data_IF_613254909825
#
_entry.id   IF_613254909825
#
_cell.length_a   1.000
_cell.length_b   1.000
_cell.length_c   1.000
_cell.angle_alpha   90.00
_cell.angle_beta   90.00
_cell.angle_gamma   90.00
#
_symmetry.space_group_name_H-M   'P 1'
#
loop_
_entity.id
_entity.type
_entity.pdbx_description
1 polymer ?
#
# COMPACT_ATOMS: atom_id res chain seq x y z
N UNK A 1 -34.16 -77.20 -4.29
CA UNK A 1 -33.01 -77.16 -3.71
C UNK A 1 -32.08 -76.69 -5.38
N UNK A 2 -31.40 -75.53 -5.38
CA UNK A 2 -30.29 -75.20 -6.10
C UNK A 2 -30.45 -75.17 -7.92
N UNK A 3 -30.50 -73.60 -8.00
CA UNK A 3 -29.95 -72.97 -9.32
C UNK A 3 -28.79 -73.65 -10.27
N UNK A 4 -28.76 -73.64 -11.39
CA UNK A 4 -27.68 -73.04 -12.14
C UNK A 4 -28.58 -72.63 -13.72
N UNK A 5 -27.02 -71.57 -13.22
CA UNK A 5 -27.14 -70.81 -14.98
C UNK A 5 -27.07 -71.08 -16.35
N UNK A 6 -27.87 -70.57 -16.77
CA UNK A 6 -27.85 -70.65 -18.59
C UNK A 6 -27.95 -69.24 -19.01
N UNK A 7 -27.00 -68.79 -19.59
CA UNK A 7 -26.70 -68.31 -21.07
C UNK A 7 -27.31 -66.75 -20.62
N UNK A 8 -26.96 -65.75 -20.66
CA UNK A 8 -26.54 -64.50 -21.07
C UNK A 8 -26.54 -64.86 -22.21
N UNK A 9 -27.12 -64.06 -23.43
CA UNK A 9 -27.05 -63.29 -24.55
C UNK A 9 -28.63 -62.73 -25.12
N UNK A 10 -28.13 -61.35 -25.12
CA UNK A 10 -29.29 -60.69 -26.38
C UNK A 10 -29.62 -59.82 -25.40
N UNK A 11 -29.59 -58.78 -24.41
CA UNK A 11 -30.37 -57.67 -24.98
C UNK A 11 -29.12 -56.35 -24.85
N UNK A 12 -28.44 -56.49 -25.79
CA UNK A 12 -27.54 -55.23 -26.13
C UNK A 12 -28.57 -53.90 -26.98
N UNK A 13 -29.65 -53.45 -25.72
CA UNK A 13 -30.32 -52.66 -26.61
C UNK A 13 -30.68 -51.26 -25.27
N UNK A 14 -30.21 -50.06 -25.77
CA UNK A 14 -31.07 -48.82 -24.83
C UNK A 14 -29.94 -48.43 -23.72
N UNK A 15 -28.59 -47.95 -23.76
CA UNK A 15 -27.76 -47.02 -22.79
C UNK A 15 -27.76 -46.11 -24.10
N UNK A 16 -28.79 -45.11 -23.47
CA UNK A 16 -28.73 -43.72 -23.43
C UNK A 16 -29.28 -42.73 -22.46
N UNK A 17 -28.08 -42.48 -22.07
CA UNK A 17 -27.95 -41.05 -21.43
C UNK A 17 -29.05 -40.52 -20.24
N UNK A 18 -28.75 -40.52 -19.03
CA UNK A 18 -29.37 -39.66 -18.04
C UNK A 18 -27.81 -39.56 -17.14
N UNK A 19 -26.69 -39.32 -17.38
CA UNK A 19 -25.60 -38.56 -16.55
C UNK A 19 -25.65 -37.26 -16.69
N UNK A 20 -26.60 -36.34 -15.82
CA UNK A 20 -26.68 -35.20 -15.78
C UNK A 20 -25.79 -34.73 -14.18
N UNK A 21 -24.27 -34.90 -14.80
CA UNK A 21 -22.95 -33.78 -13.69
C UNK A 21 -23.56 -32.66 -13.76
N UNK A 22 -24.47 -32.24 -12.88
CA UNK A 22 -24.40 -30.97 -12.69
C UNK A 22 -23.17 -30.97 -12.06
N UNK A 23 -22.16 -29.64 -13.10
CA UNK A 23 -21.39 -29.22 -12.84
C UNK A 23 -21.85 -27.74 -12.12
N UNK A 24 -21.74 -28.01 -10.98
CA UNK A 24 -21.49 -26.91 -9.96
C UNK A 24 -20.02 -26.39 -9.89
N UNK A 25 -19.71 -25.87 -11.21
CA UNK A 25 -18.32 -24.86 -11.10
C UNK A 25 -18.36 -23.85 -9.62
N UNK A 26 -18.11 -24.38 -8.56
CA UNK A 26 -18.23 -23.43 -7.84
C UNK A 26 -16.79 -23.11 -8.00
N UNK A 27 -16.89 -21.64 -8.21
CA UNK A 27 -15.16 -21.13 -8.29
C UNK A 27 -14.81 -20.86 -7.21
N UNK A 28 -13.54 -21.46 -6.80
CA UNK A 28 -13.21 -21.23 -5.46
C UNK A 28 -13.32 -19.79 -4.72
N UNK A 29 -14.16 -20.10 -3.48
CA UNK A 29 -14.20 -18.33 -2.91
C UNK A 29 -12.72 -17.31 -2.88
N UNK A 30 -12.46 -16.75 -3.22
CA UNK A 30 -11.23 -16.34 -3.21
C UNK A 30 -10.83 -15.53 -1.93
N UNK A 31 -10.12 -16.11 -1.01
CA UNK A 31 -9.89 -15.46 0.49
C UNK A 31 -9.22 -13.88 0.10
N UNK A 32 -10.08 -13.52 0.25
CA UNK A 32 -9.54 -11.83 -0.15
C UNK A 32 -8.88 -11.30 0.78
N UNK A 33 -8.62 -11.89 2.24
CA UNK A 33 -7.82 -11.82 3.52
C UNK A 33 -6.42 -12.48 3.37
N UNK A 34 -6.32 -13.04 2.48
CA UNK A 34 -5.02 -13.51 1.93
C UNK A 34 -3.64 -12.56 2.27
N UNK A 35 -3.08 -13.39 2.93
CA UNK A 35 -1.63 -12.04 3.65
C UNK A 35 -2.07 -10.77 3.93
N UNK A 36 -3.08 -10.84 4.53
CA UNK A 36 -4.21 -9.38 5.34
C UNK A 36 -3.88 -10.00 7.09
N UNK A 37 -3.24 -8.64 7.76
CA UNK A 37 -3.28 -8.99 8.88
C UNK A 37 -4.62 -7.45 9.54
N UNK A 38 -5.45 -8.24 10.76
CA UNK A 38 -6.60 -7.00 11.44
C UNK A 38 -5.12 -6.48 12.45
N UNK A 39 -5.09 -4.89 11.99
CA UNK A 39 -4.70 -4.22 13.44
C UNK A 39 -5.35 -3.77 14.07
N UNK A 40 -6.81 -2.92 13.67
CA UNK A 40 -7.62 -2.45 14.65
C UNK A 40 -9.14 -2.23 13.71
N UNK A 41 -9.89 -1.99 15.13
CA UNK A 41 -11.48 -1.82 14.40
C UNK A 41 -11.97 -0.33 15.07
N UNK A 42 -12.65 0.04 14.06
CA UNK A 42 -12.81 1.62 14.58
C UNK A 42 -14.86 1.25 14.65
N UNK A 43 -15.46 1.74 15.53
CA UNK A 43 -16.91 1.11 15.46
C UNK A 43 -17.44 2.50 15.63
N UNK A 44 -18.49 2.57 14.88
CA UNK A 44 -19.70 3.71 15.61
C UNK A 44 -21.13 2.61 15.94
N UNK A 45 -22.22 3.83 16.01
CA UNK A 45 -23.49 2.95 16.95
C UNK A 45 -23.90 1.49 16.17
N UNK A 46 -23.97 1.68 14.60
CA UNK A 46 -24.30 0.76 13.55
C UNK A 46 -23.28 -0.37 13.13
N UNK A 47 -22.29 0.17 13.16
CA UNK A 47 -21.12 -0.44 11.94
C UNK A 47 -19.82 -0.72 12.73
N UNK A 48 -19.11 -1.70 12.69
CA UNK A 48 -17.73 -1.79 13.04
C UNK A 48 -16.89 -1.98 11.76
N UNK A 49 -15.70 -1.23 11.75
CA UNK A 49 -15.01 -1.16 10.35
C UNK A 49 -13.77 -1.93 10.62
N UNK A 50 -13.20 -2.82 10.27
CA UNK A 50 -12.41 -3.45 10.37
C UNK A 50 -11.05 -3.32 9.44
N UNK A 51 -9.86 -2.93 10.24
CA UNK A 51 -8.90 -2.14 9.29
C UNK A 51 -7.38 -3.34 9.23
N UNK A 52 -6.61 -3.62 7.64
CA UNK A 52 -6.10 -4.60 7.91
C UNK A 52 -4.63 -3.80 7.00
N UNK A 53 -3.89 -4.55 7.53
CA UNK A 53 -2.35 -4.31 6.35
C UNK A 53 -1.92 -5.67 6.31
N UNK A 54 -0.85 -5.52 5.47
CA UNK A 54 0.06 -7.11 5.29
C UNK A 54 1.37 -7.08 6.49
N UNK A 55 1.79 -6.53 7.23
CA UNK A 55 2.46 -6.09 8.09
C UNK A 55 1.55 -6.22 9.43
N UNK A 56 0.25 -6.15 9.11
CA UNK A 56 -0.79 -6.00 10.65
C UNK A 56 -0.31 -4.55 11.60
N UNK A 57 -0.06 -4.16 11.15
CA UNK A 57 0.39 -2.61 11.47
C UNK A 57 0.35 -1.43 10.71
N UNK A 58 0.83 -0.46 11.51
CA UNK A 58 1.32 0.66 10.55
C UNK A 58 2.60 1.20 11.17
N UNK A 59 2.75 1.97 9.98
CA UNK A 59 4.52 2.71 10.38
C UNK A 59 4.59 4.26 9.95
N UNK A 60 5.28 4.84 10.65
CA UNK A 60 5.24 6.08 9.38
C UNK A 60 6.55 5.76 8.24
N UNK A 61 5.63 6.20 7.04
CA UNK A 61 5.95 5.67 5.78
C UNK A 61 4.68 5.79 4.95
N UNK A 62 4.57 5.16 4.00
CA UNK A 62 3.77 4.85 3.21
C UNK A 62 3.15 3.26 3.36
N UNK A 63 1.93 3.22 3.85
CA UNK A 63 1.08 2.33 4.46
C UNK A 63 -0.34 1.98 3.54
N UNK A 64 -0.28 0.70 3.19
CA UNK A 64 -0.99 0.35 2.43
C UNK A 64 -2.13 -0.18 3.33
N UNK A 65 -3.75 -0.05 3.23
CA UNK A 65 -4.51 0.24 4.49
C UNK A 65 -5.70 -0.82 3.46
N UNK A 66 -6.57 -1.91 4.16
CA UNK A 66 -7.25 -2.14 3.41
C UNK A 66 -9.04 -2.17 4.79
N UNK A 67 -9.92 -2.66 3.97
CA UNK A 67 -11.25 -2.59 4.93
C UNK A 67 -12.02 -2.59 4.83
N UNK A 68 -12.54 -3.66 5.77
CA UNK A 68 -14.41 -3.82 5.68
C UNK A 68 -15.13 -3.19 6.35
N UNK A 69 -16.31 -3.08 6.40
CA UNK A 69 -17.07 -2.72 6.61
C UNK A 69 -18.63 -3.97 7.48
N UNK A 70 -18.66 -3.98 8.82
CA UNK A 70 -19.61 -5.27 9.29
C UNK A 70 -21.11 -4.26 9.88
N UNK A 71 -21.85 -4.76 9.49
CA UNK A 71 -23.12 -4.08 10.10
C UNK A 71 -23.43 -4.91 11.72
N UNK A 72 -23.88 -4.44 12.59
CA UNK A 72 -23.71 -4.81 13.54
C UNK A 72 -24.88 -5.85 14.38
N UNK A 73 -26.09 -5.23 13.27
CA UNK A 73 -27.15 -5.73 13.00
C UNK A 73 -27.66 -7.61 13.08
N UNK A 74 -26.91 -7.56 11.59
CA UNK A 74 -27.09 -8.64 10.64
C UNK A 74 -26.15 -9.25 10.92
N UNK A 75 -25.05 -8.73 11.53
CA UNK A 75 -23.45 -9.59 11.50
C UNK A 75 -22.67 -9.66 10.70
N UNK A 76 -23.67 -9.05 9.34
CA UNK A 76 -22.69 -9.30 7.44
C UNK A 76 -21.94 -7.96 7.68
N UNK A 77 -21.54 -8.42 6.28
CA UNK A 77 -20.46 -7.42 5.67
C UNK A 77 -20.98 -6.51 4.54
N UNK A 78 -20.66 -5.03 4.43
CA UNK A 78 -21.50 -4.44 3.68
C UNK A 78 -20.96 -4.53 2.32
N UNK A 79 -21.38 -4.69 1.12
CA UNK A 79 -20.48 -4.88 -0.14
C UNK A 79 -20.83 -3.68 -1.11
N UNK A 80 -21.69 -2.59 -0.75
CA UNK A 80 -21.99 -1.83 -1.30
C UNK A 80 -21.69 -0.33 -1.27
N UNK A 81 -20.69 0.09 0.07
CA UNK A 81 -20.18 1.24 0.46
C UNK A 81 -19.42 1.99 -0.44
N UNK A 82 -19.54 3.03 -0.23
CA UNK A 82 -18.72 4.41 -0.89
C UNK A 82 -17.98 4.64 0.24
N UNK A 83 -17.00 4.49 -0.09
CA UNK A 83 -15.77 4.76 1.02
C UNK A 83 -14.95 6.30 0.84
N UNK A 84 -14.51 7.08 2.02
CA UNK A 84 -13.75 8.20 2.21
C UNK A 84 -13.28 8.09 3.83
N UNK A 85 -11.80 8.59 3.31
CA UNK A 85 -11.16 8.42 4.50
C UNK A 85 -10.60 10.00 4.65
N UNK A 86 -10.01 10.53 6.08
CA UNK A 86 -9.57 11.42 6.20
C UNK A 86 -8.05 11.59 7.34
N UNK A 87 -6.91 11.17 7.44
CA UNK A 87 -6.22 11.03 8.32
C UNK A 87 -5.67 12.22 8.62
N UNK A 88 -5.59 12.44 10.47
CA UNK A 88 -5.44 13.65 10.77
C UNK A 88 -4.43 13.83 12.16
N UNK A 89 -3.09 14.05 11.90
CA UNK A 89 -2.47 14.36 13.16
C UNK A 89 -2.78 15.33 13.79
N UNK A 90 -2.90 15.00 15.06
CA UNK A 90 -3.01 16.09 16.31
C UNK A 90 -1.62 16.33 16.60
N UNK A 91 -1.10 17.60 16.44
CA UNK A 91 0.10 18.06 17.29
C UNK A 91 -0.14 19.50 18.59
N UNK A 92 0.20 19.63 19.14
CA UNK A 92 0.44 20.75 20.39
C UNK A 92 -0.65 21.99 19.85
N UNK A 93 -0.19 22.38 19.34
CA UNK A 93 -0.67 23.49 18.18
C UNK A 93 -1.18 24.07 16.82
N UNK A 94 -1.78 22.72 16.64
CA UNK A 94 -1.61 22.37 14.65
C UNK A 94 -2.13 20.90 14.71
N UNK A 95 -3.13 20.80 13.97
CA UNK A 95 -3.54 19.78 13.00
C UNK A 95 -3.47 19.87 11.64
N UNK A 96 -2.89 18.78 11.66
CA UNK A 96 -2.63 18.48 9.65
C UNK A 96 -2.82 17.46 9.11
N UNK A 97 -3.20 17.09 7.63
CA UNK A 97 -3.52 15.45 7.26
C UNK A 97 -2.04 15.32 6.62
N UNK A 98 -1.92 14.31 5.51
CA UNK A 98 -1.10 13.83 4.80
C UNK A 98 -1.36 13.12 3.55
N UNK A 99 -0.59 12.33 2.14
CA UNK A 99 -0.61 12.12 1.71
C UNK A 99 -1.74 10.87 1.81
N UNK A 100 -2.89 10.62 1.08
CA UNK A 100 -4.01 9.59 1.44
C UNK A 100 -4.28 9.05 -0.32
N UNK A 101 -4.40 8.01 -0.84
CA UNK A 101 -5.46 7.53 -1.82
C UNK A 101 -7.20 8.07 -1.52
N UNK A 102 -7.68 7.60 -2.68
CA UNK A 102 -9.02 7.63 -2.61
C UNK A 102 -9.36 6.21 -1.67
N UNK A 103 -10.74 5.50 -1.33
CA UNK A 103 -10.66 4.20 -1.25
C UNK A 103 -11.15 3.76 -2.24
N UNK A 104 -10.69 2.18 -2.62
CA UNK A 104 -11.19 1.76 -4.36
C UNK A 104 -12.13 0.54 -3.53
N UNK A 105 -12.63 -0.09 -3.94
CA UNK A 105 -13.35 -1.26 -3.69
C UNK A 105 -12.65 -2.76 -4.52
N UNK A 106 -12.09 -3.84 -3.86
CA UNK A 106 -11.36 -4.59 -4.57
C UNK A 106 -11.65 -5.23 -5.13
N UNK A 107 -12.75 -5.94 -5.17
CA UNK A 107 -13.64 -7.04 -6.15
C UNK A 107 -15.12 -6.21 -6.03
N UNK A 108 -15.56 -6.21 -6.99
CA UNK A 108 -17.18 -5.73 -7.25
C UNK A 108 -18.14 -6.31 -5.91
N UNK A 109 -17.83 -7.57 -6.13
CA UNK A 109 -18.73 -8.47 -5.21
C UNK A 109 -18.21 -8.94 -3.51
N UNK A 110 -16.96 -8.06 -3.33
CA UNK A 110 -16.01 -8.31 -2.12
C UNK A 110 -16.48 -7.31 -1.02
N UNK A 111 -15.74 -7.70 -0.18
CA UNK A 111 -15.99 -7.20 1.07
C UNK A 111 -14.97 -6.51 1.18
N UNK A 112 -14.03 -5.91 0.73
CA UNK A 112 -12.44 -5.23 1.00
C UNK A 112 -12.89 -4.34 -0.33
N UNK A 113 -12.22 -3.31 0.49
CA UNK A 113 -12.03 -2.15 -0.19
C UNK A 113 -10.40 -1.72 0.42
N UNK A 114 -9.65 -0.79 -0.47
CA UNK A 114 -7.99 -0.62 -0.57
C UNK A 114 -7.93 0.52 -0.43
N UNK A 115 -6.86 1.42 -0.08
CA UNK A 115 -6.44 2.85 -0.24
C UNK A 115 -4.89 2.80 0.41
N UNK A 116 -4.14 3.74 0.50
CA UNK A 116 -3.23 4.15 0.85
C UNK A 116 -2.47 5.04 1.66
N UNK A 117 -2.19 5.51 2.54
CA UNK A 117 -1.91 6.60 3.77
C UNK A 117 -0.19 6.93 3.83
N UNK A 118 0.32 7.91 3.74
CA UNK A 118 1.52 8.27 3.71
C UNK A 118 1.90 9.11 5.26
N UNK A 119 2.16 8.53 6.42
CA UNK A 119 2.28 8.89 7.34
C UNK A 119 3.72 9.88 7.53
N UNK A 120 3.73 11.15 7.62
CA UNK A 120 5.49 11.98 7.32
C UNK A 120 5.57 12.36 8.76
N UNK A 121 5.14 11.73 9.56
CA UNK A 121 5.26 11.44 11.44
C UNK A 121 5.01 10.49 11.72
N UNK A 122 5.50 10.09 12.94
CA UNK A 122 5.18 9.36 13.86
C UNK A 122 4.59 9.84 15.47
N UNK A 123 3.76 8.88 15.58
CA UNK A 123 3.11 9.61 16.62
C UNK A 123 4.00 9.35 17.87
N UNK A 124 3.67 10.04 19.23
CA UNK A 124 4.47 9.83 20.42
C UNK A 124 3.48 10.59 21.51
N UNK A 125 3.94 10.68 22.40
CA UNK A 125 3.48 10.99 23.90
C UNK A 125 1.88 12.17 23.94
N UNK A 126 2.24 13.23 22.69
CA UNK A 126 1.36 14.39 23.24
C UNK A 126 0.70 14.06 21.73
N UNK A 127 1.66 13.80 20.65
CA UNK A 127 1.12 14.25 19.43
C UNK A 127 0.75 12.63 18.82
N UNK A 128 -0.47 12.39 18.16
CA UNK A 128 -0.78 11.01 17.39
C UNK A 128 -2.00 11.48 16.28
N UNK A 129 -2.13 10.64 15.78
CA UNK A 129 -2.98 10.02 14.23
C UNK A 129 -4.50 9.91 15.05
N UNK A 130 -5.72 10.52 13.90
CA UNK A 130 -7.01 10.18 14.05
C UNK A 130 -7.31 9.98 12.72
N UNK A 131 -7.96 8.68 12.50
CA UNK A 131 -8.76 8.52 11.35
C UNK A 131 -10.33 8.58 11.03
N UNK A 132 -10.55 9.57 10.42
CA UNK A 132 -12.15 9.66 10.01
C UNK A 132 -12.53 8.84 9.26
N UNK A 133 -13.20 7.84 9.40
CA UNK A 133 -13.90 7.38 7.70
C UNK A 133 -15.23 7.76 7.27
N UNK A 134 -15.69 8.30 6.51
CA UNK A 134 -17.03 8.62 5.98
C UNK A 134 -17.30 7.29 4.85
N UNK A 135 -18.70 6.86 4.82
CA UNK A 135 -19.11 6.05 4.27
C UNK A 135 -20.60 6.09 3.86
N UNK A 136 -20.86 5.96 2.45
CA UNK A 136 -22.40 5.68 2.23
C UNK A 136 -22.93 4.43 2.01
N UNK A 137 -23.98 4.01 1.99
CA UNK A 137 -24.50 2.76 2.12
C UNK A 137 -26.07 3.25 1.72
N UNK A 138 -26.31 2.89 0.50
CA UNK A 138 -27.75 2.86 -0.01
C UNK A 138 -28.11 4.70 0.02
N UNK A 139 -27.18 5.51 0.01
CA UNK A 139 -27.23 6.97 -0.13
C UNK A 139 -27.91 7.06 1.03
N UNK A 140 -27.38 6.55 2.52
CA UNK A 140 -27.27 7.02 4.11
C UNK A 140 -25.87 7.01 4.46
N UNK A 141 -25.40 8.21 4.74
CA UNK A 141 -24.35 8.41 5.19
C UNK A 141 -23.92 7.90 6.65
N UNK A 142 -22.40 7.59 6.92
CA UNK A 142 -22.40 7.19 8.22
C UNK A 142 -20.42 7.69 8.39
N UNK A 143 -20.54 7.47 9.48
CA UNK A 143 -18.95 7.97 10.03
C UNK A 143 -18.14 7.59 11.07
N UNK A 144 -17.33 7.14 11.20
CA UNK A 144 -16.76 6.71 12.30
C UNK A 144 -15.24 7.35 12.27
N UNK A 145 -14.71 7.99 14.18
CA UNK A 145 -13.61 8.02 14.12
C UNK A 145 -12.48 7.88 14.98
N UNK A 146 -11.27 7.40 14.94
CA UNK A 146 -10.31 6.48 15.94
C UNK A 146 -8.95 6.89 15.85
N UNK A 147 -8.50 7.02 17.16
CA UNK A 147 -7.25 6.74 17.24
C UNK A 147 -5.94 5.94 16.34
N UNK A 148 -5.54 5.92 15.25
CA UNK A 148 -4.73 5.01 14.85
C UNK A 148 -3.12 4.89 15.33
N UNK A 149 -2.56 3.62 15.38
CA UNK A 149 -0.95 3.69 16.00
C UNK A 149 -0.25 3.82 14.84
N UNK A 150 0.70 4.75 15.03
CA UNK A 150 1.68 5.21 14.09
C UNK A 150 2.79 5.61 14.72
N UNK A 151 3.56 4.38 15.18
CA UNK A 151 5.22 4.13 15.64
C UNK A 151 6.07 4.97 14.43
N UNK A 152 6.90 5.20 14.88
CA UNK A 152 8.84 5.37 13.74
C UNK A 152 8.98 4.34 13.37
N UNK A 153 8.93 4.34 11.90
CA UNK A 153 9.70 3.21 11.36
C UNK A 153 11.32 3.39 11.92
N UNK A 154 11.86 2.04 11.78
CA UNK A 154 13.09 1.70 12.08
C UNK A 154 13.79 2.37 11.09
N UNK A 155 13.51 2.46 9.80
CA UNK A 155 13.99 2.81 8.80
C UNK A 155 13.56 3.96 7.38
N UNK A 156 14.63 5.01 7.37
CA UNK A 156 13.85 6.65 6.69
C UNK A 156 12.92 5.62 5.67
N UNK A 157 11.61 5.46 6.09
CA UNK A 157 10.46 5.48 4.81
C UNK A 157 9.97 6.18 4.06
N UNK A 158 9.77 7.84 4.83
CA UNK A 158 9.25 8.70 4.25
C UNK A 158 10.63 10.18 4.21
N UNK A 159 10.45 11.05 3.37
CA UNK A 159 11.25 12.29 3.20
C UNK A 159 10.97 13.30 3.13
N UNK A 160 10.54 14.33 3.70
CA UNK A 160 9.88 15.77 3.48
C UNK A 160 10.69 16.82 3.72
N UNK A 161 11.12 17.60 2.28
CA UNK A 161 11.60 19.01 2.39
C UNK A 161 11.38 20.08 1.62
N UNK A 162 12.09 20.93 1.50
CA UNK A 162 11.97 22.08 0.84
C UNK A 162 12.71 22.14 -0.38
N UNK A 163 12.13 22.41 -1.51
CA UNK A 163 12.88 22.56 -2.81
C UNK A 163 13.22 23.75 -2.94
N UNK A 164 14.24 24.08 -3.67
CA UNK A 164 14.89 25.12 -3.84
C UNK A 164 13.89 26.27 -5.07
N UNK A 165 12.64 25.89 -5.25
CA UNK A 165 11.53 26.62 -5.73
C UNK A 165 10.67 27.30 -4.35
N UNK A 166 11.12 26.80 -3.22
CA UNK A 166 10.27 26.74 -2.08
C UNK A 166 8.84 25.93 -1.74
N UNK A 167 8.58 25.32 -2.56
CA UNK A 167 7.94 24.25 -2.41
C UNK A 167 8.17 22.97 -1.32
N UNK A 168 7.37 23.06 -0.59
CA UNK A 168 7.34 21.04 0.52
C UNK A 168 7.24 20.14 -0.38
N UNK A 169 8.42 19.85 -0.53
CA UNK A 169 7.44 18.21 -1.28
C UNK A 169 8.04 16.69 -0.22
N UNK A 170 7.38 15.66 -0.05
CA UNK A 170 7.17 14.96 0.11
C UNK A 170 7.67 13.51 -0.85
N UNK A 171 8.49 12.47 -0.52
CA UNK A 171 9.42 11.29 -1.07
C UNK A 171 8.90 10.29 0.06
N UNK A 172 7.90 9.80 -0.47
CA UNK A 172 7.84 8.14 0.37
C UNK A 172 7.99 6.52 -0.55
N UNK A 173 8.88 5.95 0.33
CA UNK A 173 8.79 4.47 -0.12
C UNK A 173 7.35 3.88 -0.11
N UNK A 174 7.51 2.70 -1.53
CA UNK A 174 6.16 1.83 -1.58
C UNK A 174 7.05 0.47 -1.24
N UNK A 175 7.34 -0.04 -2.51
CA UNK A 175 8.49 -1.39 -2.53
C UNK A 175 9.33 -1.16 -3.22
N UNK A 176 10.28 -2.33 -2.91
CA UNK A 176 9.55 -3.69 -2.69
C UNK A 176 9.29 -3.73 -0.74
N UNK A 177 8.41 -4.38 -0.77
CA UNK A 177 7.89 -5.09 0.87
C UNK A 177 9.18 -6.03 1.01
N UNK A 178 9.58 -6.71 -0.04
CA UNK A 178 10.56 -7.99 -0.07
C UNK A 178 11.46 -8.09 -1.05
N UNK A 179 12.40 -7.36 -0.47
CA UNK A 179 13.60 -7.31 -1.49
C UNK A 179 14.74 -8.16 -1.39
N UNK A 180 15.87 -8.18 -2.42
CA UNK A 180 16.45 -9.53 -2.52
C UNK A 180 17.84 -9.02 -3.21
N UNK A 181 18.98 -10.08 -2.69
CA UNK A 181 19.81 -9.59 -3.59
C UNK A 181 20.00 -10.00 -5.06
N UNK A 182 19.31 -8.74 -5.60
CA UNK A 182 19.22 -9.21 -6.99
C UNK A 182 19.09 -7.41 -7.98
N UNK A 183 18.58 -7.32 -9.07
CA UNK A 183 17.93 -6.23 -9.51
C UNK A 183 16.35 -6.20 -9.01
N UNK A 184 15.73 -5.17 -7.93
CA UNK A 184 14.34 -5.12 -7.75
C UNK A 184 13.78 -4.46 -8.32
N UNK A 185 12.77 -4.28 -8.95
CA UNK A 185 11.58 -3.08 -8.88
C UNK A 185 11.14 -2.58 -7.63
N UNK A 186 11.66 -1.15 -7.83
CA UNK A 186 11.76 0.25 -6.74
C UNK A 186 10.21 0.80 -7.31
N UNK A 187 9.74 1.91 -6.15
CA UNK A 187 8.53 2.68 -6.14
C UNK A 187 8.57 3.71 -5.61
N UNK A 188 8.29 4.46 -5.56
CA UNK A 188 8.26 5.85 -4.74
C UNK A 188 7.28 6.32 -5.00
N UNK A 189 6.25 7.27 -4.07
CA UNK A 189 5.46 8.08 -4.12
C UNK A 189 6.03 9.65 -3.83
N UNK A 190 5.73 10.63 -4.88
CA UNK A 190 6.32 11.63 -4.85
C UNK A 190 5.11 12.97 -4.33
N UNK A 191 4.87 13.57 -3.55
CA UNK A 191 4.27 14.61 -3.33
C UNK A 191 4.27 15.79 -2.85
N UNK A 192 3.61 17.23 -3.47
CA UNK A 192 3.65 18.45 -3.02
C UNK A 192 2.55 18.91 -1.81
N UNK A 193 3.00 19.01 -0.91
CA UNK A 193 2.50 19.86 0.48
C UNK A 193 1.59 20.96 -0.24
N UNK A 194 0.51 21.04 -1.05
CA UNK A 194 -0.18 22.43 -1.32
C UNK A 194 -0.81 23.24 -0.01
N UNK A 195 -1.45 22.55 1.37
CA UNK A 195 -1.54 23.17 1.94
C UNK A 195 -1.47 21.87 3.53
N UNK A 196 -1.68 22.32 4.20
CA UNK A 196 -1.53 21.49 5.66
C UNK A 196 -2.92 20.31 5.34
N UNK A 197 -3.69 20.47 4.52
CA UNK A 197 -4.87 19.50 4.19
C UNK A 197 -4.82 19.02 3.03
N UNK A 198 -3.75 19.10 1.90
CA UNK A 198 -3.72 18.71 0.74
C UNK A 198 -2.13 18.25 0.08
N UNK A 199 -2.31 17.28 -0.55
CA UNK A 199 -1.04 16.69 -0.96
C UNK A 199 -0.53 15.79 -1.87
N UNK A 200 -1.29 16.43 -3.05
CA UNK A 200 -1.47 15.97 -4.53
C UNK A 200 -0.19 15.78 -4.88
N UNK A 201 -0.13 14.27 -5.90
CA UNK A 201 0.88 13.54 -6.04
C UNK A 201 1.38 15.06 -7.47
N UNK A 202 3.08 14.77 -7.78
CA UNK A 202 3.56 15.39 -8.34
C UNK A 202 3.33 14.88 -9.95
N UNK A 203 3.55 15.69 -10.55
CA UNK A 203 3.06 15.13 -12.38
C UNK A 203 4.35 15.68 -12.74
N UNK A 204 4.90 14.52 -13.81
CA UNK A 204 5.89 14.79 -15.14
C UNK A 204 7.54 15.30 -14.24
N UNK A 205 7.94 14.81 -13.20
CA UNK A 205 9.67 14.96 -12.20
C UNK A 205 10.01 13.62 -12.90
N UNK A 206 11.26 14.03 -12.54
CA UNK A 206 12.37 12.93 -12.22
C UNK A 206 12.77 12.48 -10.78
N UNK A 207 13.32 11.47 -10.50
CA UNK A 207 13.58 10.95 -9.28
C UNK A 207 14.96 10.22 -9.60
N UNK A 208 16.51 10.83 -9.27
CA UNK A 208 17.44 10.09 -9.16
C UNK A 208 17.90 9.06 -8.29
N UNK A 209 18.41 8.21 -8.07
CA UNK A 209 18.81 7.53 -7.29
C UNK A 209 20.28 6.89 -7.00
N UNK A 210 21.14 6.58 -5.99
CA UNK A 210 22.04 6.24 -5.82
C UNK A 210 22.39 5.44 -4.57
N UNK A 211 21.95 4.22 -4.68
CA UNK A 211 22.29 3.58 -3.52
C UNK A 211 23.25 3.11 -3.04
N UNK A 212 23.69 3.40 -1.93
CA UNK A 212 24.88 3.13 -1.08
C UNK A 212 24.97 2.39 0.09
N UNK A 213 25.78 1.36 0.42
CA UNK A 213 26.33 0.64 1.68
C UNK A 213 26.97 1.62 2.73
N UNK A 214 26.33 2.33 3.32
CA UNK A 214 27.64 3.23 4.57
C UNK A 214 28.28 2.17 5.32
N UNK A 215 27.72 1.31 5.57
CA UNK A 215 28.92 0.21 6.78
C UNK A 215 29.87 -0.14 5.85
N UNK A 216 29.59 -0.09 4.78
CA UNK A 216 30.84 -1.09 3.33
C UNK A 216 31.50 0.25 3.15
N UNK A 217 32.15 1.33 3.21
CA UNK A 217 32.97 2.38 2.99
C UNK A 217 32.26 3.07 1.87
N UNK A 218 30.79 3.20 1.99
CA UNK A 218 29.97 3.80 0.95
C UNK A 218 29.73 3.11 -0.64
N UNK A 219 29.60 2.07 -0.60
CA UNK A 219 29.52 1.33 -1.45
C UNK A 219 28.57 1.21 -2.49
N UNK A 220 28.44 1.16 -3.70
CA UNK A 220 27.54 1.24 -4.49
C UNK A 220 27.22 0.25 -5.10
N UNK A 221 26.12 0.20 -6.36
CA UNK A 221 25.63 -1.22 -6.80
C UNK A 221 25.58 -0.25 -8.34
N UNK A 222 25.77 -1.41 -9.08
CA UNK A 222 25.75 -1.06 -10.30
C UNK A 222 24.32 -1.28 -11.46
N UNK A 223 23.67 -0.59 -12.58
CA UNK A 223 22.50 -1.20 -13.16
C UNK A 223 21.13 -0.64 -12.63
N UNK A 224 21.23 0.51 -11.34
CA UNK A 224 20.46 1.00 -11.01
C UNK A 224 19.91 1.75 -11.89
N UNK A 225 18.36 2.13 -12.33
CA UNK A 225 17.52 3.00 -13.07
C UNK A 225 16.95 3.96 -12.13
N UNK A 226 16.94 5.03 -12.77
CA UNK A 226 16.20 6.10 -12.21
C UNK A 226 14.64 5.88 -12.61
N UNK A 227 14.16 7.20 -11.44
CA UNK A 227 12.50 6.20 -11.76
C UNK A 227 11.70 7.79 -12.35
N UNK A 228 11.21 7.00 -12.77
CA UNK A 228 10.41 7.50 -14.08
C UNK A 228 8.87 7.51 -13.77
N UNK A 229 8.12 8.39 -13.79
CA UNK A 229 6.23 8.45 -13.16
C UNK A 229 5.59 7.39 -14.23
N UNK A 230 4.85 6.72 -13.57
CA UNK A 230 4.17 5.80 -14.16
C UNK A 230 2.41 6.97 -14.19
N UNK A 231 2.49 6.31 -16.02
CA UNK A 231 0.72 6.95 -15.96
C UNK A 231 -0.21 6.53 -15.65
N UNK A 232 0.04 4.57 -15.22
CA UNK A 232 -0.99 4.24 -14.44
C UNK A 232 -1.56 4.38 -12.93
N UNK A 233 -0.62 4.34 -11.98
CA UNK A 233 -0.69 4.66 -10.60
C UNK A 233 -0.54 6.42 -10.38
N UNK A 234 0.20 6.82 -11.12
CA UNK A 234 0.88 8.44 -11.14
C UNK A 234 2.05 7.56 -10.19
N UNK A 235 2.68 6.84 -9.82
CA UNK A 235 3.59 6.26 -8.81
C UNK A 235 5.06 6.36 -9.43
N UNK A 236 5.89 6.61 -9.28
CA UNK A 236 7.64 6.65 -9.75
C UNK A 236 7.98 5.55 -9.25
N UNK A 237 8.49 4.97 -10.89
CA UNK A 237 8.91 3.34 -10.94
C UNK A 237 10.49 3.32 -11.68
N UNK A 238 11.38 2.86 -10.95
CA UNK A 238 12.80 2.99 -11.28
C UNK A 238 13.50 0.86 -10.77
N UNK A 239 14.67 0.68 -10.90
CA UNK A 239 15.44 -0.41 -10.48
C UNK A 239 16.25 -0.14 -9.69
N UNK A 240 16.37 -0.98 -8.42
CA UNK A 240 17.37 -1.20 -6.83
C UNK A 240 18.02 -1.98 -7.58
N UNK A 241 19.21 -2.20 -7.45
CA UNK A 241 20.06 -2.96 -7.71
C UNK A 241 20.71 -3.45 -6.38
N UNK A 242 20.58 -4.65 -5.64
CA UNK A 242 21.38 -5.00 -4.36
C UNK A 242 21.92 -6.00 -4.76
N UNK A 243 23.54 -5.68 -4.21
CA UNK A 243 24.90 -6.59 -4.60
C UNK A 243 24.59 -7.87 -3.14
N UNK A 244 24.59 -7.18 -2.44
CA UNK A 244 24.35 -8.16 -0.66
C UNK A 244 23.40 -7.60 0.14
N UNK A 245 23.29 -8.18 1.04
CA UNK A 245 22.31 -8.15 2.39
C UNK A 245 22.96 -6.77 3.29
N UNK A 246 21.85 -6.16 3.95
CA UNK A 246 22.57 -4.91 4.82
C UNK A 246 21.88 -4.23 4.68
N UNK A 247 21.91 -2.60 5.49
CA UNK A 247 21.59 -1.66 5.10
C UNK A 247 21.88 -1.27 3.73
N UNK A 248 21.17 -0.40 3.07
CA UNK A 248 20.76 0.76 2.17
C UNK A 248 20.43 1.59 2.08
N UNK A 249 21.58 2.96 1.69
CA UNK A 249 20.79 3.92 2.03
C UNK A 249 20.77 4.05 0.36
N UNK A 250 19.63 4.80 -0.17
CA UNK A 250 18.87 5.40 -1.00
C UNK A 250 19.30 6.34 -1.15
N UNK A 251 20.34 7.39 -1.65
CA UNK A 251 20.45 8.47 -1.89
C UNK A 251 19.51 9.31 -3.24
N UNK A 252 18.89 10.35 -3.37
CA UNK A 252 17.77 10.99 -3.85
C UNK A 252 18.30 12.11 -4.46
N UNK A 253 18.08 12.65 -5.76
CA UNK A 253 17.63 13.67 -6.61
C UNK A 253 16.16 13.79 -6.93
N UNK A 254 15.53 14.94 -6.41
CA UNK A 254 14.12 15.24 -6.92
C UNK A 254 14.33 16.85 -8.15
N UNK A 255 14.43 16.30 -9.30
CA UNK A 255 14.13 17.48 -10.53
C UNK A 255 12.77 17.55 -11.38
N UNK A 256 12.55 18.82 -11.34
CA UNK A 256 11.40 19.01 -11.82
C UNK A 256 11.20 18.49 -13.55
N UNK A 257 10.48 18.86 -14.01
CA UNK A 257 9.86 18.87 -15.42
C UNK A 257 11.11 19.43 -16.51
N UNK A 258 11.42 20.28 -16.16
CA UNK A 258 12.66 21.24 -16.90
C UNK A 258 14.45 20.73 -16.58
N UNK A 259 14.36 19.61 -15.98
CA UNK A 259 15.85 18.97 -15.10
C UNK A 259 16.27 20.00 -14.31
N UNK A 260 15.97 20.73 -14.10
CA UNK A 260 16.53 21.66 -12.03
C UNK A 260 16.51 20.66 -11.34
N UNK A 261 17.38 20.46 -10.48
CA UNK A 261 17.32 19.72 -8.54
C UNK A 261 16.58 20.75 -8.32
N UNK A 262 15.47 20.35 -7.68
CA UNK A 262 15.13 21.10 -6.81
C UNK A 262 15.82 20.52 -4.88
N UNK A 263 16.14 19.80 -5.05
CA UNK A 263 16.91 18.95 -3.81
C UNK A 263 17.74 17.70 -4.11
N UNK A 264 18.67 17.73 -3.46
CA UNK A 264 19.63 16.26 -3.39
C UNK A 264 20.54 16.37 -4.17
N UNK A 265 21.71 15.48 -3.65
CA UNK A 265 23.05 16.12 -4.20
C UNK A 265 23.37 15.03 -4.96
N UNK A 266 23.82 15.45 -6.17
CA UNK A 266 25.16 14.11 -6.67
C UNK A 266 26.11 13.77 -5.94
N UNK A 267 26.31 12.04 -5.58
CA UNK A 267 27.08 11.53 -4.96
C UNK A 267 28.09 11.21 -5.76
N UNK A 268 29.47 11.65 -4.78
CA UNK A 268 30.98 11.70 -5.04
C UNK A 268 32.14 10.90 -3.64
N UNK A 269 32.55 11.04 -4.15
CA UNK A 269 33.97 11.08 -2.82
C UNK A 269 33.54 12.25 -1.87
N UNK A 270 33.79 13.65 -2.70
CA UNK A 270 33.76 14.36 -1.27
C UNK A 270 32.02 14.90 -0.76
N UNK A 271 31.08 14.04 -1.18
CA UNK A 271 29.59 14.15 -0.99
C UNK A 271 29.31 12.81 -0.57
N UNK A 272 29.48 11.75 0.24
CA UNK A 272 29.31 10.83 0.27
C UNK A 272 27.29 10.17 0.47
N UNK A 273 26.75 11.51 0.57
CA UNK A 273 25.51 11.05 0.97
C UNK A 273 24.35 12.37 0.77
N UNK A 274 23.11 11.92 -0.28
CA UNK A 274 22.17 13.18 -0.32
C UNK A 274 21.97 13.35 0.88
N UNK A 275 21.05 14.89 1.10
CA UNK A 275 19.71 15.42 2.06
C UNK A 275 18.63 14.90 2.00
N UNK A 276 18.18 14.21 0.44
CA UNK A 276 17.26 13.32 0.70
C UNK A 276 17.54 11.76 0.38
N UNK A 277 17.17 11.08 1.27
CA UNK A 277 17.64 9.46 1.37
C UNK A 277 15.99 8.91 1.63
N UNK A 278 16.03 7.58 1.54
CA UNK A 278 15.63 6.54 1.32
C UNK A 278 16.25 4.98 2.71
N UNK A 279 16.01 4.58 3.28
CA UNK A 279 16.05 3.16 3.44
C UNK A 279 15.87 2.36 3.49
N UNK A 280 16.73 1.09 3.05
CA UNK A 280 16.19 -0.62 3.11
C UNK A 280 17.25 -1.44 3.63
N UNK A 281 16.92 -2.53 4.59
CA UNK A 281 17.42 -3.46 5.14
C UNK A 281 16.44 -5.14 4.75
N UNK A 282 17.44 -5.61 4.93
CA UNK A 282 16.89 -7.04 4.32
C UNK A 282 18.11 -8.04 4.33
#
# INVERSE_FOLDING_TARGET
MKFQLKNILAVVAISITLFSCSSDSETPAVNELAELTKFKEITNTTHTIELYAHTGALEQGYNEISLRIKDKASGQYVKNATVNWIPLMHMTMITHSCPNSGVEKVTADGTLYKGNIVFQMAQNATEYWDLKIDYTINGTAYAATSVIDVPASAKQRVTTFTGSDNVRYIVAYVEPHHPKVALNDITVGVYKMESMMSFPVVDNFKVKIDPRMPSMGNHGSPNNVDFTQSTLDKLYHGKLSLTMTGLWKINLQLLNASDIVLKGETITDLVPASSIYLEIEF
#
